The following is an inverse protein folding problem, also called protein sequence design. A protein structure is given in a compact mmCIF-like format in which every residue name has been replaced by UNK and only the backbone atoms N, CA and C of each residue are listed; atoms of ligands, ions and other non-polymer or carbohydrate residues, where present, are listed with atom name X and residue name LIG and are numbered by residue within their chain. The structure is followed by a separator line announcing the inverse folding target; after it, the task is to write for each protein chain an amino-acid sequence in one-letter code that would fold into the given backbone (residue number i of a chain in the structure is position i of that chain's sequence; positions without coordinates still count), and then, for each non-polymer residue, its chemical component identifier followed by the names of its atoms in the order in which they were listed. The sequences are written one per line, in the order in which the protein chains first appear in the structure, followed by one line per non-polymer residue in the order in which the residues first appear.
data_IF_950175599598
#
_entry.id   IF_950175599598
#
_cell.length_a   1.000
_cell.length_b   1.000
_cell.length_c   1.000
_cell.angle_alpha   90.00
_cell.angle_beta   90.00
_cell.angle_gamma   90.00
#
_symmetry.space_group_name_H-M   'P 1'
#
loop_
_entity.id
_entity.type
_entity.pdbx_description
1 polymer ?
#
# COMPACT_ATOMS: atom_id res chain seq x y z
N UNK A 1 16.32 -39.23 -85.85
CA UNK A 1 16.34 -40.12 -84.78
C UNK A 1 17.10 -40.26 -83.69
N UNK A 2 16.61 -39.93 -82.40
CA UNK A 2 15.55 -39.87 -81.69
C UNK A 2 15.40 -38.94 -80.59
N UNK A 3 14.24 -38.21 -80.62
CA UNK A 3 13.08 -38.08 -79.91
C UNK A 3 13.20 -38.92 -78.74
N UNK A 4 12.86 -38.31 -77.65
CA UNK A 4 12.64 -38.61 -76.24
C UNK A 4 11.47 -37.62 -76.15
N UNK A 5 10.38 -38.04 -75.20
CA UNK A 5 9.05 -37.11 -74.79
C UNK A 5 9.27 -36.05 -73.95
N UNK A 6 8.35 -35.21 -73.44
CA UNK A 6 8.49 -34.30 -72.33
C UNK A 6 7.80 -35.20 -71.09
N UNK A 7 8.39 -35.18 -69.99
CA UNK A 7 7.85 -35.36 -68.59
C UNK A 7 6.60 -34.47 -68.07
N UNK A 8 5.63 -34.69 -68.42
CA UNK A 8 4.59 -33.90 -67.52
C UNK A 8 4.48 -33.88 -66.53
N UNK A 9 4.44 -32.97 -65.17
CA UNK A 9 4.06 -33.30 -63.33
C UNK A 9 2.72 -32.89 -63.51
N UNK A 10 2.08 -34.36 -63.21
CA UNK A 10 0.93 -34.05 -62.67
C UNK A 10 0.57 -33.43 -61.31
N UNK A 11 -0.15 -32.16 -61.50
CA UNK A 11 -0.57 -31.47 -60.22
C UNK A 11 -2.08 -32.64 -59.75
N UNK A 12 -1.95 -33.32 -58.69
CA UNK A 12 -3.30 -33.69 -58.00
C UNK A 12 -2.26 -34.41 -56.59
N UNK A 13 -3.06 -33.42 -55.29
CA UNK A 13 -3.35 -34.04 -54.06
C UNK A 13 -3.38 -33.50 -53.01
N UNK A 14 -3.22 -31.77 -52.79
CA UNK A 14 -3.45 -31.30 -51.77
C UNK A 14 -5.00 -31.52 -51.29
N UNK A 15 -5.53 -32.64 -50.69
CA UNK A 15 -7.06 -33.03 -50.48
C UNK A 15 -6.84 -34.13 -49.25
N UNK A 16 -6.26 -33.94 -48.28
CA UNK A 16 -6.24 -34.53 -46.87
C UNK A 16 -5.66 -33.43 -45.37
N UNK A 17 -6.12 -31.99 -45.29
CA UNK A 17 -5.72 -31.87 -44.58
C UNK A 17 -6.98 -30.93 -44.17
N UNK A 18 -7.87 -30.89 -44.76
CA UNK A 18 -9.76 -30.28 -44.83
C UNK A 18 -10.08 -30.67 -43.80
N UNK A 19 -10.49 -32.01 -43.18
CA UNK A 19 -11.21 -32.43 -42.18
C UNK A 19 -10.79 -32.32 -40.41
N UNK A 20 -8.99 -32.46 -40.43
CA UNK A 20 -8.87 -32.29 -39.39
C UNK A 20 -8.63 -30.93 -38.62
N UNK A 21 -8.24 -29.98 -39.72
CA UNK A 21 -8.43 -28.15 -39.64
C UNK A 21 -9.68 -27.90 -39.42
N UNK A 22 -10.84 -28.60 -39.86
CA UNK A 22 -12.33 -28.03 -39.14
C UNK A 22 -12.78 -28.70 -38.04
N UNK A 23 -12.32 -29.59 -37.63
CA UNK A 23 -12.76 -30.31 -36.34
C UNK A 23 -11.93 -29.39 -35.49
N UNK A 24 -10.78 -28.87 -35.61
CA UNK A 24 -9.65 -28.25 -34.87
C UNK A 24 -10.18 -26.78 -34.61
N UNK A 25 -10.85 -26.06 -35.64
CA UNK A 25 -11.75 -24.66 -35.92
C UNK A 25 -12.63 -24.58 -35.43
N UNK A 26 -14.26 -25.86 -35.50
CA UNK A 26 -14.81 -26.02 -34.96
C UNK A 26 -14.43 -26.32 -33.03
N UNK A 27 -13.90 -27.08 -32.58
CA UNK A 27 -13.03 -26.92 -30.88
C UNK A 27 -13.27 -25.72 -30.66
N UNK A 28 -12.54 -24.94 -31.63
CA UNK A 28 -11.91 -23.66 -31.02
C UNK A 28 -12.95 -22.79 -30.92
N UNK A 29 -13.92 -22.76 -32.15
CA UNK A 29 -14.48 -22.23 -31.88
C UNK A 29 -15.99 -22.09 -31.16
N UNK A 30 -16.69 -23.91 -30.36
CA UNK A 30 -17.14 -24.36 -29.66
C UNK A 30 -16.22 -23.57 -28.27
N UNK A 31 -14.85 -23.61 -27.98
CA UNK A 31 -14.39 -23.39 -26.52
C UNK A 31 -14.18 -21.68 -26.69
N UNK A 32 -13.91 -21.18 -27.78
CA UNK A 32 -13.58 -19.46 -27.37
C UNK A 32 -15.55 -19.13 -27.70
N UNK A 33 -16.43 -19.80 -27.96
CA UNK A 33 -17.99 -19.29 -27.72
C UNK A 33 -18.79 -19.69 -26.07
N UNK A 34 -17.97 -20.71 -25.60
CA UNK A 34 -18.42 -21.06 -24.24
C UNK A 34 -17.57 -20.42 -23.19
N UNK A 35 -16.46 -19.91 -23.66
CA UNK A 35 -15.26 -19.12 -22.74
C UNK A 35 -15.67 -17.92 -21.98
N UNK A 36 -16.04 -16.98 -22.87
CA UNK A 36 -16.13 -15.77 -22.37
C UNK A 36 -17.47 -15.65 -21.90
N UNK A 37 -19.13 -16.11 -22.65
CA UNK A 37 -19.87 -15.94 -21.42
C UNK A 37 -19.39 -17.00 -20.21
N UNK A 38 -18.93 -17.68 -19.50
CA UNK A 38 -18.26 -18.74 -18.28
C UNK A 38 -17.70 -17.49 -17.43
N UNK A 39 -16.81 -16.93 -18.14
CA UNK A 39 -15.67 -15.97 -17.55
C UNK A 39 -16.28 -15.15 -16.61
N UNK A 40 -17.59 -14.39 -17.70
CA UNK A 40 -18.15 -12.94 -17.33
C UNK A 40 -19.13 -13.21 -15.96
N UNK A 41 -19.90 -14.94 -16.10
CA UNK A 41 -20.40 -15.05 -14.59
C UNK A 41 -19.66 -15.48 -13.74
N UNK A 42 -18.16 -16.33 -13.89
CA UNK A 42 -17.34 -16.77 -12.81
C UNK A 42 -16.75 -14.95 -12.23
N UNK A 43 -16.79 -14.26 -13.28
CA UNK A 43 -15.85 -12.82 -12.27
C UNK A 43 -17.32 -12.21 -11.87
N UNK A 44 -18.37 -12.29 -12.15
CA UNK A 44 -19.59 -11.29 -11.37
C UNK A 44 -19.69 -12.23 -10.16
N UNK A 45 -19.52 -13.16 -10.31
CA UNK A 45 -19.82 -14.22 -8.69
C UNK A 45 -18.56 -13.74 -7.78
N UNK A 46 -17.18 -14.09 -8.58
CA UNK A 46 -16.17 -13.89 -7.77
C UNK A 46 -15.84 -12.52 -7.45
N UNK A 47 -16.27 -11.26 -7.72
CA UNK A 47 -16.19 -9.82 -7.42
C UNK A 47 -17.24 -9.59 -6.35
N UNK A 48 -18.32 -9.82 -5.97
CA UNK A 48 -18.69 -9.58 -4.91
C UNK A 48 -18.16 -10.49 -3.15
N UNK A 49 -17.78 -11.66 -3.98
CA UNK A 49 -17.43 -12.56 -2.47
C UNK A 49 -16.41 -12.10 -2.62
N UNK A 50 -15.21 -11.44 -3.16
CA UNK A 50 -14.06 -11.05 -3.30
C UNK A 50 -14.18 -9.69 -2.57
N UNK A 51 -15.18 -8.98 -2.74
CA UNK A 51 -15.40 -7.88 -2.17
C UNK A 51 -15.39 -7.89 -0.75
N UNK A 52 -16.23 -8.84 -0.54
CA UNK A 52 -16.83 -9.10 1.00
C UNK A 52 -15.53 -9.34 1.80
N UNK A 53 -14.80 -10.37 1.00
CA UNK A 53 -13.67 -10.68 1.77
C UNK A 53 -12.54 -9.89 2.49
N UNK A 54 -12.74 -8.49 1.14
CA UNK A 54 -11.74 -7.58 1.46
C UNK A 54 -12.36 -6.36 2.47
N UNK A 55 -13.83 -6.40 2.33
CA UNK A 55 -14.79 -5.49 3.47
C UNK A 55 -14.10 -6.11 4.69
N UNK A 56 -14.40 -7.76 4.91
CA UNK A 56 -14.12 -8.23 6.00
C UNK A 56 -12.91 -7.99 6.52
N UNK A 57 -11.89 -7.90 5.66
CA UNK A 57 -10.25 -7.81 5.90
C UNK A 57 -10.38 -6.79 6.69
N UNK A 58 -11.08 -5.34 5.78
CA UNK A 58 -10.86 -4.11 6.08
C UNK A 58 -11.66 -4.01 7.81
N UNK A 59 -12.84 -4.56 7.91
CA UNK A 59 -13.51 -4.32 9.13
C UNK A 59 -12.48 -5.25 10.38
N UNK A 60 -11.73 -6.28 9.90
CA UNK A 60 -10.94 -7.20 10.66
C UNK A 60 -9.67 -6.02 10.92
N UNK A 61 -9.12 -5.29 9.82
CA UNK A 61 -7.77 -4.18 10.48
C UNK A 61 -8.51 -3.20 11.44
N UNK A 62 -10.00 -2.57 10.99
CA UNK A 62 -10.51 -1.83 11.88
C UNK A 62 -10.57 -1.93 13.56
N UNK A 63 -10.99 -2.76 13.89
CA UNK A 63 -10.80 -3.94 15.02
C UNK A 63 -9.74 -4.23 15.88
N UNK A 64 -8.73 -4.96 15.03
CA UNK A 64 -7.31 -4.45 15.35
C UNK A 64 -7.21 -3.70 15.96
N UNK A 65 -7.08 -3.30 17.12
CA UNK A 65 -6.00 -2.48 18.13
C UNK A 65 -4.79 -2.95 18.44
N UNK A 66 -3.80 -2.17 17.27
CA UNK A 66 -2.36 -2.28 16.86
C UNK A 66 -1.82 -1.73 18.31
N UNK A 67 -1.07 -2.75 18.99
CA UNK A 67 -0.40 -1.96 20.12
C UNK A 67 0.60 -1.39 19.49
N UNK A 68 0.70 -0.20 20.37
CA UNK A 68 1.84 1.51 19.49
C UNK A 68 2.85 1.33 21.05
N UNK A 69 2.90 0.26 21.85
CA UNK A 69 4.03 0.27 22.93
C UNK A 69 5.42 0.53 22.32
N UNK A 70 6.31 0.84 22.50
CA UNK A 70 7.65 1.05 21.99
C UNK A 70 7.87 1.00 20.23
N UNK A 71 6.41 1.75 19.87
CA UNK A 71 6.82 2.51 18.51
C UNK A 71 6.99 3.51 18.31
N UNK A 72 7.40 4.13 17.69
CA UNK A 72 8.03 5.96 17.50
C UNK A 72 6.99 6.32 15.96
N UNK A 73 5.58 7.08 17.00
CA UNK A 73 5.39 8.01 15.64
C UNK A 73 5.73 9.21 15.95
N UNK A 74 5.93 9.70 14.82
CA UNK A 74 5.97 11.03 14.06
C UNK A 74 5.08 12.47 14.05
N UNK A 75 4.49 12.96 14.48
CA UNK A 75 3.32 13.97 14.21
C UNK A 75 4.07 15.36 13.62
N UNK A 76 4.12 15.16 12.65
CA UNK A 76 4.16 17.12 12.23
C UNK A 76 2.98 17.92 12.27
N UNK A 77 2.92 18.97 12.48
CA UNK A 77 1.61 19.71 12.54
C UNK A 77 0.85 19.37 13.85
N UNK A 78 1.92 18.98 14.62
CA UNK A 78 1.00 18.69 16.41
C UNK A 78 0.55 19.79 16.93
N UNK A 79 0.94 21.10 16.68
CA UNK A 79 0.07 22.03 17.62
C UNK A 79 -1.06 22.45 16.68
N UNK A 80 -1.86 21.79 15.69
CA UNK A 80 -2.88 21.79 14.73
C UNK A 80 -4.04 21.16 15.66
N UNK A 81 -5.07 20.97 15.80
CA UNK A 81 -6.69 20.81 16.73
C UNK A 81 -6.47 19.41 16.03
N UNK A 82 -6.16 18.98 14.81
CA UNK A 82 -6.36 17.35 14.66
C UNK A 82 -5.09 16.94 14.93
N UNK A 83 -3.92 17.27 14.89
CA UNK A 83 -2.64 17.04 15.31
C UNK A 83 -2.49 16.33 16.47
N UNK A 84 -2.79 17.53 17.14
CA UNK A 84 -3.15 16.98 19.09
C UNK A 84 -4.27 15.96 19.17
N UNK A 85 -4.93 15.64 18.83
CA UNK A 85 -5.83 14.61 19.03
C UNK A 85 -5.35 13.27 18.37
N UNK A 86 -4.83 13.45 17.50
CA UNK A 86 -4.05 12.13 16.79
C UNK A 86 -3.03 12.40 17.76
N UNK A 87 -2.44 12.87 18.03
CA UNK A 87 -1.03 12.32 19.10
C UNK A 87 -1.45 12.13 20.39
N UNK A 88 -2.76 12.35 21.24
CA UNK A 88 -3.21 12.04 21.91
C UNK A 88 -3.92 10.42 21.97
N UNK A 89 -4.38 9.63 20.96
CA UNK A 89 -5.36 8.95 20.14
C UNK A 89 -4.23 7.79 20.55
N UNK A 90 -2.47 8.24 19.77
CA UNK A 90 -1.40 7.40 19.93
C UNK A 90 -0.69 7.26 21.45
N UNK A 91 -0.73 8.05 22.15
CA UNK A 91 -0.45 8.36 23.84
C UNK A 91 -1.01 7.38 24.27
N UNK A 92 -2.57 7.03 24.04
CA UNK A 92 -3.22 6.32 24.94
C UNK A 92 -3.20 4.84 24.65
N UNK A 93 -2.44 5.04 23.55
CA UNK A 93 -1.78 3.69 22.85
C UNK A 93 -0.39 3.18 23.94
N UNK A 94 0.28 4.10 24.30
CA UNK A 94 1.66 3.86 24.97
C UNK A 94 2.46 3.93 23.90
N UNK A 95 2.24 5.05 22.79
CA UNK A 95 3.70 5.19 21.82
C UNK A 95 4.67 5.70 22.13
N UNK A 96 5.87 6.11 21.71
CA UNK A 96 6.58 6.74 21.68
C UNK A 96 6.12 7.99 20.68
N UNK A 97 6.25 9.26 20.81
CA UNK A 97 5.95 10.52 20.36
C UNK A 97 6.38 11.32 20.01
N UNK A 98 6.96 11.36 18.70
CA UNK A 98 8.00 12.96 18.02
C UNK A 98 6.73 14.78 17.54
N UNK A 99 7.02 15.37 18.32
CA UNK A 99 6.01 16.18 18.11
C UNK A 99 6.19 17.54 17.74
N UNK A 100 6.03 17.67 16.22
CA UNK A 100 6.75 18.47 15.51
C UNK A 100 5.87 19.81 15.11
N UNK A 101 6.25 21.07 15.47
CA UNK A 101 5.24 22.47 14.81
C UNK A 101 6.48 23.63 15.28
N UNK A 102 6.03 24.59 14.51
CA UNK A 102 6.38 25.55 14.57
C UNK A 102 6.26 26.52 15.58
N UNK A 103 5.74 26.28 16.80
CA UNK A 103 5.37 26.85 17.74
C UNK A 103 5.69 26.15 19.08
N UNK A 104 6.11 26.46 19.48
CA UNK A 104 7.08 25.20 20.83
C UNK A 104 6.23 25.39 22.36
N UNK A 105 6.01 26.58 22.72
CA UNK A 105 4.86 26.36 23.69
C UNK A 105 3.88 25.52 23.62
N UNK A 106 2.97 25.64 22.35
CA UNK A 106 1.73 24.50 22.60
C UNK A 106 2.32 23.52 22.36
N UNK A 107 3.55 23.01 21.50
CA UNK A 107 4.23 21.63 21.60
C UNK A 107 4.10 21.16 23.26
N UNK A 108 4.60 21.91 24.00
CA UNK A 108 4.83 21.89 25.58
C UNK A 108 3.67 20.97 26.27
N UNK A 109 2.56 22.09 25.70
CA UNK A 109 1.09 21.55 26.09
C UNK A 109 0.62 20.44 25.78
N UNK A 110 0.43 20.43 24.53
CA UNK A 110 0.59 18.87 23.75
C UNK A 110 1.23 17.75 24.74
N UNK A 111 2.60 17.96 24.77
CA UNK A 111 3.26 16.87 25.37
C UNK A 111 2.61 16.32 26.90
N UNK A 112 2.17 17.57 27.62
CA UNK A 112 2.71 17.12 28.98
C UNK A 112 0.96 16.62 28.71
N UNK A 113 -0.30 16.85 28.39
CA UNK A 113 -1.08 15.81 28.11
C UNK A 113 -0.99 14.84 27.51
N UNK A 114 -0.31 14.61 26.85
CA UNK A 114 0.31 13.27 25.83
C UNK A 114 0.97 12.12 27.29
N UNK A 115 1.71 13.03 27.70
CA UNK A 115 2.37 12.03 28.72
C UNK A 115 1.12 11.32 29.90
N UNK A 116 0.45 12.72 30.58
CA UNK A 116 -0.80 12.29 31.25
C UNK A 116 -1.57 10.93 30.79
N UNK A 117 -2.23 11.18 29.58
CA UNK A 117 -2.76 10.18 28.84
C UNK A 117 -1.90 8.62 28.99
N UNK A 118 -0.67 8.50 29.12
CA UNK A 118 -0.36 7.40 28.60
C UNK A 118 0.78 6.81 27.57
N UNK A 119 1.54 8.10 27.20
CA UNK A 119 2.59 8.07 26.42
C UNK A 119 3.78 7.64 26.65
N UNK A 120 4.37 7.10 26.54
CA UNK A 120 6.11 6.15 27.27
C UNK A 120 6.89 7.53 27.36
N UNK A 121 7.08 8.08 25.78
CA UNK A 121 7.99 9.01 25.77
C UNK A 121 7.69 9.83 24.87
N UNK A 122 7.62 11.02 24.67
CA UNK A 122 7.42 12.26 23.99
C UNK A 122 8.49 13.07 23.97
N UNK A 123 9.01 13.45 22.83
CA UNK A 123 10.12 14.24 22.28
C UNK A 123 9.69 15.81 21.11
N UNK A 124 9.58 16.61 22.12
CA UNK A 124 9.51 18.08 20.93
C UNK A 124 10.56 18.39 20.03
N UNK A 125 9.96 18.72 19.11
CA UNK A 125 11.02 19.59 18.15
C UNK A 125 10.40 21.02 17.58
N UNK A 126 10.67 21.94 17.65
CA UNK A 126 10.49 22.99 16.79
C UNK A 126 10.82 23.21 15.57
N UNK A 127 10.50 22.87 14.55
CA UNK A 127 10.72 22.54 12.93
C UNK A 127 10.12 23.12 12.13
N UNK A 128 10.14 23.61 11.09
CA UNK A 128 9.32 23.91 10.00
C UNK A 128 9.39 22.71 8.76
N UNK A 129 8.76 21.97 8.50
CA UNK A 129 8.69 20.95 7.44
C UNK A 129 8.68 21.70 6.20
N UNK A 130 8.85 22.61 5.71
CA UNK A 130 8.58 23.22 4.18
C UNK A 130 10.28 23.61 4.23
N UNK A 131 11.52 23.54 5.49
CA UNK A 131 12.56 23.68 4.72
C UNK A 131 13.35 22.45 4.95
N UNK A 132 14.04 22.13 4.08
CA UNK A 132 14.75 21.26 4.26
C UNK A 132 16.00 20.73 5.01
N UNK A 133 16.45 22.19 5.09
CA UNK A 133 17.31 21.88 6.19
C UNK A 133 16.80 21.64 7.74
N UNK A 134 15.79 22.04 8.01
CA UNK A 134 14.65 21.40 9.16
C UNK A 134 14.71 20.00 9.40
N UNK A 135 14.66 19.33 8.21
CA UNK A 135 13.75 17.84 7.84
C UNK A 135 15.40 17.18 8.65
N UNK A 136 16.60 17.34 7.61
CA UNK A 136 17.42 17.10 8.18
C UNK A 136 17.64 16.77 9.59
N UNK A 137 17.76 17.93 10.40
CA UNK A 137 17.88 18.21 11.35
C UNK A 137 17.15 17.17 12.30
N UNK A 138 15.39 17.85 12.57
CA UNK A 138 14.80 16.86 12.52
C UNK A 138 14.80 15.45 12.94
N UNK A 139 15.08 14.60 11.80
CA UNK A 139 15.40 13.37 11.45
C UNK A 139 16.94 13.21 12.11
N UNK A 140 17.43 13.84 12.21
CA UNK A 140 18.61 13.41 13.42
C UNK A 140 18.46 13.70 14.91
N UNK A 141 17.99 14.58 15.61
CA UNK A 141 17.17 14.51 16.60
C UNK A 141 16.55 13.91 16.90
N UNK A 142 15.68 13.21 16.49
CA UNK A 142 14.54 12.05 16.28
C UNK A 142 15.55 10.77 16.67
N UNK A 143 16.30 10.60 15.61
CA UNK A 143 17.62 9.36 15.70
C UNK A 143 18.66 9.53 16.81
N UNK A 144 19.21 10.40 17.19
CA UNK A 144 19.79 10.65 18.31
C UNK A 144 19.12 10.34 20.06
N UNK A 145 17.84 10.93 19.68
CA UNK A 145 17.19 10.98 21.10
C UNK A 145 16.31 9.43 20.69
N UNK A 146 15.98 9.35 20.11
CA UNK A 146 15.86 7.38 20.28
C UNK A 146 16.43 6.24 20.05
N UNK A 147 17.59 6.67 18.99
CA UNK A 147 18.56 5.50 18.87
C UNK A 147 19.31 5.20 20.00
N UNK A 148 19.47 6.45 20.92
CA UNK A 148 20.29 5.92 22.63
C UNK A 148 19.18 4.95 23.08
N UNK A 149 17.92 4.58 22.77
CA UNK A 149 17.26 3.61 23.77
C UNK A 149 16.65 2.74 23.19
N UNK A 150 15.93 3.12 21.94
CA UNK A 150 15.28 1.91 21.55
C UNK A 150 16.63 1.07 19.91
N UNK A 151 17.45 0.06 20.39
CA UNK A 151 18.10 -0.50 19.65
C UNK A 151 17.34 -1.03 18.53
N UNK A 152 17.53 -0.83 17.02
CA UNK A 152 17.53 -1.21 15.51
C UNK A 152 15.91 -1.93 15.57
N UNK A 153 14.98 -1.16 15.56
CA UNK A 153 14.29 -1.26 14.47
C UNK A 153 14.14 -0.13 13.29
N UNK A 154 14.35 -0.67 12.54
CA UNK A 154 14.80 -0.08 10.72
C UNK A 154 13.76 1.09 10.54
N UNK A 155 14.06 1.90 10.20
CA UNK A 155 13.58 3.29 9.76
C UNK A 155 12.17 3.24 9.49
N UNK A 156 11.72 2.21 8.74
CA UNK A 156 10.84 1.19 8.37
C UNK A 156 9.30 1.30 9.24
N UNK A 157 9.82 1.13 10.50
CA UNK A 157 8.51 1.36 12.00
C UNK A 157 8.61 3.00 12.51
N UNK A 158 9.09 3.91 11.30
CA UNK A 158 9.14 5.28 11.94
C UNK A 158 7.55 5.41 11.14
N UNK A 159 5.84 5.63 11.63
CA UNK A 159 5.18 5.69 10.93
C UNK A 159 4.84 7.44 10.94
N UNK A 160 5.07 7.38 10.31
CA UNK A 160 5.74 8.72 9.39
C UNK A 160 3.68 9.25 9.39
N UNK A 161 2.96 9.61 10.17
CA UNK A 161 1.80 10.09 9.77
C UNK A 161 2.26 11.66 9.24
N UNK A 162 2.16 11.57 8.25
CA UNK A 162 1.86 12.98 7.66
C UNK A 162 0.69 13.53 7.52
N UNK A 163 0.00 13.85 8.38
CA UNK A 163 -1.02 14.58 8.63
C UNK A 163 -0.82 16.00 7.56
N UNK A 164 -0.52 15.90 6.64
CA UNK A 164 -0.75 16.88 5.84
C UNK A 164 -1.78 18.41 6.11
N UNK A 165 -1.10 19.30 6.88
CA UNK A 165 -1.65 20.65 6.50
C UNK A 165 -3.15 20.47 5.73
N UNK A 166 -4.37 20.39 6.62
CA UNK A 166 -5.17 21.56 6.66
C UNK A 166 -4.92 22.69 6.30
N UNK A 167 -4.19 23.48 5.43
CA UNK A 167 -4.54 24.93 5.17
C UNK A 167 -5.67 25.04 4.75
N UNK A 168 -7.10 25.72 5.59
CA UNK A 168 -7.94 26.31 5.23
C UNK A 168 -7.44 27.87 6.07
#
# INVERSE_FOLDING_TARGET
CLALPPEERPDTGRRSGEGSETMERVLTALMDLVVPPASMVMLAFAWPTLSFLRALEWALKALTKEDMRGKVVLVTGASSAIGEQVAYEYARRGANLVLVARREHRLFAVRENARALGAGHVLVVAADVVREDDCGRLVADTISYFGQRECIQSISSMLCFKVVNLSV
#
